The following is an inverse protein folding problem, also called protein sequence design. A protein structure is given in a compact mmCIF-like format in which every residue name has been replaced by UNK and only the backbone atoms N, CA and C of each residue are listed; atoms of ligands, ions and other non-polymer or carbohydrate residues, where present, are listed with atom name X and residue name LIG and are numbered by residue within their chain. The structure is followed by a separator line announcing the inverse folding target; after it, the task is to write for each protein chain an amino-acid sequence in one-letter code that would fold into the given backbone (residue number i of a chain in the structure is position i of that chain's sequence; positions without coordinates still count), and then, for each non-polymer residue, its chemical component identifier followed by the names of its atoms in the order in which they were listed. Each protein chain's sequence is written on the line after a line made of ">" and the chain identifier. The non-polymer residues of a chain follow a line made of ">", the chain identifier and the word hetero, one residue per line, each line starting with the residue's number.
data_IF_494651655836
#
_entry.id   IF_494651655836
#
_cell.length_a   1.000
_cell.length_b   1.000
_cell.length_c   1.000
_cell.angle_alpha   90.00
_cell.angle_beta   90.00
_cell.angle_gamma   90.00
#
_symmetry.space_group_name_H-M   'P 1'
#
loop_
_entity.id
_entity.type
_entity.pdbx_description
1 polymer ?
#
# COMPACT_ATOMS: atom_id res chain seq x y z
N UNK A 1 37.17 21.62 2.81
CA UNK A 1 36.51 20.55 3.77
C UNK A 1 35.59 19.96 3.19
N UNK A 2 35.64 18.51 3.09
CA UNK A 2 34.94 17.76 2.40
C UNK A 2 33.41 17.12 3.65
N UNK A 3 32.41 17.63 3.34
CA UNK A 3 31.00 16.82 4.01
C UNK A 3 31.14 15.79 3.15
N UNK A 4 30.96 14.68 4.57
CA UNK A 4 30.65 13.32 3.72
C UNK A 4 28.96 12.84 4.32
N UNK A 5 28.25 13.03 3.53
CA UNK A 5 27.01 12.40 4.29
C UNK A 5 27.16 10.54 3.61
N UNK A 6 26.70 9.99 4.77
CA UNK A 6 26.61 9.15 5.01
C UNK A 6 24.71 8.55 5.24
N UNK A 7 24.27 8.19 4.31
CA UNK A 7 22.97 7.43 4.38
C UNK A 7 23.03 6.22 4.81
N UNK A 8 21.95 6.14 5.36
CA UNK A 8 21.86 4.89 5.40
C UNK A 8 20.56 4.26 4.84
N UNK A 9 20.40 4.19 3.79
CA UNK A 9 19.26 3.23 3.17
C UNK A 9 18.48 2.04 3.27
N UNK A 10 19.25 1.31 4.50
CA UNK A 10 18.07 -0.15 5.21
C UNK A 10 17.50 0.80 6.28
N UNK A 11 17.74 2.11 6.98
CA UNK A 11 16.41 2.77 7.83
C UNK A 11 15.50 3.57 7.03
N UNK A 12 14.66 3.05 6.04
CA UNK A 12 13.24 3.66 5.76
C UNK A 12 12.55 3.55 7.04
N UNK A 13 12.40 4.80 7.33
CA UNK A 13 11.49 4.79 8.74
C UNK A 13 10.33 4.14 8.31
N UNK A 14 9.40 3.62 9.05
CA UNK A 14 8.03 3.42 9.30
C UNK A 14 7.09 3.76 9.61
N UNK A 15 6.44 4.92 8.48
CA UNK A 15 5.44 6.04 8.86
C UNK A 15 4.90 5.55 10.52
N UNK A 16 4.13 6.24 11.37
CA UNK A 16 3.26 6.21 12.09
C UNK A 16 1.92 5.60 11.67
N UNK A 17 1.49 4.10 12.41
CA UNK A 17 0.41 3.33 12.41
C UNK A 17 -1.06 4.35 12.70
N UNK A 18 -1.78 4.44 11.88
CA UNK A 18 -2.76 4.78 11.99
C UNK A 18 -3.74 4.38 12.30
N UNK A 19 -4.85 4.47 13.03
CA UNK A 19 -6.13 3.87 13.70
C UNK A 19 -7.04 3.40 12.86
N UNK A 20 -6.99 4.28 11.59
CA UNK A 20 -8.16 3.77 10.40
C UNK A 20 -7.32 2.46 9.38
N UNK A 21 -8.49 1.72 9.00
CA UNK A 21 -7.78 0.83 8.31
C UNK A 21 -7.58 1.05 6.80
N UNK A 22 -6.93 0.20 5.75
CA UNK A 22 -6.76 0.61 4.43
C UNK A 22 -7.64 1.16 3.97
N UNK A 23 -9.01 0.64 4.04
CA UNK A 23 -10.49 0.83 3.58
C UNK A 23 -10.94 1.77 3.89
N UNK A 24 -10.76 2.72 5.03
CA UNK A 24 -11.07 3.78 5.35
C UNK A 24 -10.36 5.03 4.90
N UNK A 25 -9.25 4.86 4.72
CA UNK A 25 -8.14 5.50 4.28
C UNK A 25 -8.55 5.97 2.93
N UNK A 26 -8.67 5.09 2.22
CA UNK A 26 -9.44 4.86 0.91
C UNK A 26 -10.32 5.62 0.69
N UNK A 27 -11.31 5.52 1.60
CA UNK A 27 -12.75 6.62 1.36
C UNK A 27 -12.43 7.86 1.96
N UNK A 28 -11.72 8.26 2.48
CA UNK A 28 -11.00 9.72 2.92
C UNK A 28 -10.49 9.94 1.98
N UNK A 29 -9.43 9.41 1.15
CA UNK A 29 -8.23 10.30 0.44
C UNK A 29 -8.66 9.58 -0.86
N UNK A 30 -9.07 8.66 -1.56
CA UNK A 30 -9.27 8.18 -2.93
C UNK A 30 -9.95 8.76 -3.91
N UNK A 31 -9.87 9.91 -4.65
CA UNK A 31 -11.35 10.25 -5.16
C UNK A 31 -11.81 9.43 -6.58
N UNK A 32 -10.95 8.52 -6.88
CA UNK A 32 -11.04 7.57 -7.93
C UNK A 32 -10.44 6.38 -7.87
N UNK A 33 -11.16 5.24 -8.53
CA UNK A 33 -10.76 4.19 -8.52
C UNK A 33 -9.57 3.64 -9.52
N UNK A 34 -8.29 3.19 -9.57
CA UNK A 34 -7.63 3.17 -10.91
C UNK A 34 -8.21 2.30 -11.60
N UNK A 35 -8.57 2.66 -13.06
CA UNK A 35 -8.83 2.02 -14.39
C UNK A 35 -8.38 0.66 -14.38
N UNK A 36 -9.02 -0.61 -14.57
CA UNK A 36 -8.47 -1.57 -15.01
C UNK A 36 -7.52 -2.73 -13.16
N UNK A 37 -7.95 -1.58 -11.86
CA UNK A 37 -7.67 -2.72 -10.96
C UNK A 37 -8.29 -3.31 -9.90
N UNK A 38 -8.39 -4.35 -9.66
CA UNK A 38 -9.38 -5.26 -9.15
C UNK A 38 -9.07 -5.33 -7.72
N UNK A 39 -7.87 -4.79 -7.46
CA UNK A 39 -8.04 -4.75 -5.51
C UNK A 39 -6.44 -3.91 -5.52
N UNK A 40 -6.50 -3.42 -3.99
CA UNK A 40 -5.52 -2.45 -3.49
C UNK A 40 -4.83 -3.09 -2.13
N UNK A 41 -3.56 -2.77 -1.99
CA UNK A 41 -2.94 -3.02 -0.91
C UNK A 41 -1.86 -2.12 -0.39
N UNK A 42 -1.36 -2.02 1.06
CA UNK A 42 -0.41 -1.08 1.64
C UNK A 42 1.25 -1.83 1.63
N UNK A 43 2.01 -1.01 0.99
CA UNK A 43 3.29 -1.55 2.27
C UNK A 43 3.75 -0.64 3.23
N UNK A 44 4.89 -1.29 3.83
CA UNK A 44 5.72 -0.53 4.91
C UNK A 44 5.90 0.96 5.27
N UNK A 45 6.14 1.40 3.76
CA UNK A 45 6.51 2.37 3.41
C UNK A 45 5.25 3.59 3.01
N UNK A 46 3.91 2.89 3.49
CA UNK A 46 2.65 3.61 3.26
C UNK A 46 2.37 3.50 2.06
N UNK A 47 3.10 2.97 0.65
CA UNK A 47 2.75 3.09 -0.49
C UNK A 47 1.24 2.00 -0.65
N UNK A 48 0.59 2.27 -1.34
CA UNK A 48 -0.74 2.04 -1.34
C UNK A 48 -0.60 0.88 -3.16
N UNK A 49 -0.61 0.14 -3.67
CA UNK A 49 -0.27 -0.75 -4.76
C UNK A 49 -1.51 -1.15 -5.50
N UNK A 50 -1.92 -0.87 -6.78
CA UNK A 50 -2.75 -1.09 -7.05
C UNK A 50 -2.99 -2.34 -7.66
N UNK A 51 -3.36 -3.15 -7.78
CA UNK A 51 -3.30 -4.47 -8.69
C UNK A 51 -4.48 -5.35 -9.49
N UNK A 52 -3.90 -5.49 -11.04
CA UNK A 52 -5.21 -6.15 -11.72
C UNK A 52 -5.10 -7.76 -11.43
N UNK A 53 -4.36 -8.47 -10.91
CA UNK A 53 -4.20 -9.82 -10.25
C UNK A 53 -5.28 -10.34 -9.73
N UNK A 54 -5.80 -11.81 -9.63
CA UNK A 54 -6.67 -12.00 -8.72
C UNK A 54 -6.86 -11.98 -7.72
N UNK A 55 -7.91 -11.09 -6.79
CA UNK A 55 -8.08 -10.74 -5.50
C UNK A 55 -7.64 -12.58 -4.98
N UNK A 56 -8.03 -13.45 -5.32
CA UNK A 56 -7.12 -14.64 -4.19
C UNK A 56 -5.49 -14.63 -4.73
N UNK A 57 -4.85 -14.35 -5.50
CA UNK A 57 -3.67 -14.15 -5.73
C UNK A 57 -3.06 -13.08 -5.05
N UNK A 58 -3.05 -12.35 -4.65
CA UNK A 58 -2.89 -11.42 -4.00
C UNK A 58 -3.22 -11.09 -2.31
N UNK A 59 -4.73 -11.90 -2.09
CA UNK A 59 -4.88 -12.30 -0.37
C UNK A 59 -3.77 -13.79 -0.55
N UNK A 60 -3.47 -14.25 -1.47
CA UNK A 60 -2.06 -15.27 -1.07
C UNK A 60 -0.96 -14.77 -0.91
N UNK A 61 -0.52 -13.97 -1.75
CA UNK A 61 0.65 -13.56 -1.61
C UNK A 61 1.08 -12.74 -0.61
N UNK A 62 -0.21 -11.51 0.08
CA UNK A 62 -0.76 -10.94 1.40
C UNK A 62 -0.07 -11.75 2.63
N UNK A 63 -0.41 -12.67 2.89
CA UNK A 63 0.12 -14.33 3.82
C UNK A 63 1.38 -14.53 3.54
N UNK A 64 2.11 -14.55 2.58
CA UNK A 64 3.27 -14.89 2.49
C UNK A 64 4.31 -13.33 2.61
N UNK A 65 3.35 -12.44 2.39
CA UNK A 65 4.66 -11.30 2.34
C UNK A 65 5.32 -10.94 3.49
N UNK A 66 6.49 -10.53 3.82
CA UNK A 66 7.08 -9.65 4.95
C UNK A 66 7.36 -8.35 4.21
N UNK A 67 7.13 -7.65 6.05
CA UNK A 67 7.51 -6.15 5.53
C UNK A 67 9.04 -5.77 4.28
N UNK A 68 10.08 -6.61 4.41
CA UNK A 68 11.16 -6.31 3.79
C UNK A 68 11.20 -6.57 2.26
N UNK A 69 10.30 -7.67 2.11
CA UNK A 69 10.11 -8.06 1.01
C UNK A 69 8.91 -7.22 -0.34
N UNK A 70 7.75 -7.14 0.50
CA UNK A 70 6.77 -6.59 -0.25
C UNK A 70 5.72 -7.71 -1.13
N UNK A 71 4.89 -6.80 -1.95
CA UNK A 71 4.05 -8.32 -2.79
C UNK A 71 4.65 -7.85 -4.25
N UNK A 72 5.58 -7.44 -4.83
CA UNK A 72 5.56 -7.02 -5.80
C UNK A 72 7.05 -8.44 -6.04
N UNK A 73 7.44 -8.81 -5.51
CA UNK A 73 8.43 -10.39 -5.78
C UNK A 73 7.51 -11.72 -5.87
N UNK A 74 5.89 -10.96 -5.16
CA UNK A 74 5.06 -12.53 -4.87
C UNK A 74 4.37 -12.25 -5.88
N UNK A 75 3.31 -11.07 -6.44
CA UNK A 75 2.15 -10.83 -7.49
C UNK A 75 2.91 -11.06 -8.89
N UNK A 76 3.72 -10.05 -8.97
CA UNK A 76 5.05 -9.96 -10.24
C UNK A 76 4.37 -8.30 -10.96
N UNK A 77 5.20 -7.84 -11.09
CA UNK A 77 5.29 -5.56 -11.10
C UNK A 77 4.29 -6.43 -12.74
N UNK A 78 4.13 -6.67 -13.32
CA UNK A 78 3.15 -6.86 -14.48
C UNK A 78 1.80 -6.85 -14.25
N UNK A 79 1.29 -6.96 -12.98
CA UNK A 79 0.36 -6.87 -12.57
C UNK A 79 -0.18 -5.48 -11.39
N UNK A 80 0.78 -4.51 -11.24
CA UNK A 80 0.77 -3.59 -10.92
C UNK A 80 0.14 -2.47 -11.68
N UNK A 81 -1.25 -1.65 -11.23
CA UNK A 81 -1.58 -0.34 -12.31
C UNK A 81 -1.30 0.47 -11.91
N UNK A 82 -1.28 0.99 -10.44
CA UNK A 82 -1.06 2.18 -10.32
C UNK A 82 -0.56 2.39 -8.72
N UNK A 83 0.57 3.45 -8.19
CA UNK A 83 0.56 3.53 -6.69
C UNK A 83 0.30 5.18 -6.56
N UNK A 84 -0.07 5.11 -5.12
CA UNK A 84 -0.75 6.21 -4.50
C UNK A 84 0.38 6.31 -2.67
N UNK A 85 0.58 7.41 -2.07
CA UNK A 85 0.51 7.35 -1.30
C UNK A 85 -0.61 8.55 -0.02
N UNK A 86 -0.88 8.35 0.80
CA UNK A 86 -2.06 8.62 1.50
C UNK A 86 -1.35 9.76 2.65
N UNK A 87 -1.43 10.81 2.69
CA UNK A 87 -0.66 12.24 3.52
C UNK A 87 -1.70 13.02 4.16
N UNK A 88 -1.22 13.22 5.30
CA UNK A 88 -2.01 14.12 6.34
C UNK A 88 -0.65 15.39 6.86
N UNK A 89 -1.09 16.40 6.77
CA UNK A 89 -0.07 17.33 7.00
C UNK A 89 1.78 17.20 6.98
N UNK A 90 1.94 16.49 5.63
CA UNK A 90 2.81 15.76 4.67
C UNK A 90 3.54 14.91 5.51
N UNK A 91 2.69 14.21 6.17
CA UNK A 91 3.20 13.01 6.69
C UNK A 91 2.55 11.72 5.76
N UNK A 92 2.77 10.45 5.77
CA UNK A 92 2.66 9.28 4.90
C UNK A 92 1.85 8.91 6.08
N UNK A 93 0.23 8.54 5.82
CA UNK A 93 -0.07 7.56 6.59
C UNK A 93 -0.30 6.38 6.26
N UNK A 94 -0.61 5.10 7.21
CA UNK A 94 0.27 3.88 7.24
C UNK A 94 -1.05 3.19 8.03
N UNK A 95 -2.05 2.83 7.35
CA UNK A 95 -3.49 1.77 8.04
C UNK A 95 -3.14 1.20 8.94
N UNK A 96 -4.05 0.68 9.88
CA UNK A 96 -3.64 -0.37 11.05
C UNK A 96 -3.72 -1.51 11.01
N UNK A 97 -4.60 -2.42 9.47
CA UNK A 97 -4.65 -3.32 8.65
C UNK A 97 -3.55 -3.56 7.51
N UNK A 98 -2.64 -2.76 7.50
CA UNK A 98 -1.45 -2.59 6.02
C UNK A 98 -1.03 -4.00 5.70
N UNK A 99 -0.89 -5.15 7.13
CA UNK A 99 -0.05 -6.50 6.89
C UNK A 99 -0.72 -7.64 6.05
N UNK A 100 -2.43 -7.42 6.73
CA UNK A 100 -3.57 -8.01 5.95
C UNK A 100 -4.38 -7.59 5.18
N UNK A 101 -4.43 -6.15 4.96
CA UNK A 101 -5.38 -6.04 4.15
C UNK A 101 -5.37 -6.06 2.57
N UNK A 102 -6.56 -6.35 1.77
CA UNK A 102 -6.49 -6.50 0.59
C UNK A 102 -7.84 -6.10 0.15
N UNK A 103 -7.93 -4.26 -0.51
CA UNK A 103 -9.03 -3.46 -0.56
C UNK A 103 -9.66 -3.88 -1.41
N UNK A 104 -10.95 -4.35 -2.43
CA UNK A 104 -11.15 -4.63 -3.58
C UNK A 104 -11.89 -3.42 -4.20
N UNK A 105 -12.30 -3.67 -5.18
CA UNK A 105 -13.22 -2.38 -6.12
C UNK A 105 -14.84 -2.71 -5.49
N UNK A 106 -15.27 -3.86 -5.13
CA UNK A 106 -16.61 -4.14 -4.61
C UNK A 106 -16.83 -3.21 -2.87
N UNK A 107 -15.49 -3.11 -2.23
CA UNK A 107 -15.73 -2.87 -1.27
C UNK A 107 -15.45 -1.41 -0.91
N UNK A 108 -14.36 -0.77 -1.96
CA UNK A 108 -14.91 0.88 -1.95
C UNK A 108 -15.77 1.35 -2.78
N UNK A 109 -16.92 0.44 -3.52
CA UNK A 109 -17.68 1.25 -3.81
C UNK A 109 -18.73 0.83 -3.30
N UNK A 110 -19.62 0.18 -2.25
CA UNK A 110 -20.02 0.15 -1.16
C UNK A 110 -20.44 0.30 -0.28
N UNK A 111 -18.97 1.57 0.50
CA UNK A 111 -18.85 1.75 1.25
C UNK A 111 -19.07 3.53 1.43
N UNK A 112 -19.13 3.73 0.45
CA UNK A 112 -19.87 5.56 -0.12
C UNK A 112 -21.01 5.38 -0.31
#
# INVERSE_FOLDING_TARGET
>A
MNLRITINLDQYPTPPITEYSLSQLMQQHLTHWPQGARCATQERDGEVLFWNASINKVRQARKEATPRRGLIPLIGLRYQMNTTYFEDDDATLLAKDWQCSVVTLEEFVTAG
#
